data_IF_250801765237
#
_entry.id   IF_250801765237
#
_cell.length_a   1.000
_cell.length_b   1.000
_cell.length_c   1.000
_cell.angle_alpha   90.00
_cell.angle_beta   90.00
_cell.angle_gamma   90.00
#
_symmetry.space_group_name_H-M   'P 1'
#
loop_
_entity.id
_entity.type
_entity.pdbx_description
1 polymer ?
#
# COMPACT_ATOMS: atom_id res chain seq x y z
N UNK A 1 -21.95 20.72 -2.37
CA UNK A 1 -21.06 21.03 -3.49
C UNK A 1 -20.19 19.34 -3.38
N UNK A 2 -20.32 18.96 -4.47
CA UNK A 2 -19.73 17.32 -4.64
C UNK A 2 -17.99 18.04 -4.94
N UNK A 3 -16.73 17.93 -3.90
CA UNK A 3 -15.75 18.67 -4.84
C UNK A 3 -15.22 17.36 -4.97
N UNK A 4 -15.05 17.88 -6.28
CA UNK A 4 -14.68 17.17 -7.81
C UNK A 4 -13.48 16.75 -7.13
N UNK A 5 -12.54 15.56 -7.08
CA UNK A 5 -11.58 14.61 -6.66
C UNK A 5 -10.92 15.10 -7.96
N UNK A 6 -9.98 16.23 -7.60
CA UNK A 6 -8.91 16.72 -8.99
C UNK A 6 -8.04 15.58 -8.65
N UNK A 7 -8.17 14.22 -9.77
CA UNK A 7 -6.90 13.71 -10.07
C UNK A 7 -5.70 14.84 -10.31
N UNK A 8 -5.60 15.25 -9.11
CA UNK A 8 -4.16 16.21 -10.03
C UNK A 8 -3.26 15.02 -10.12
N UNK A 9 -2.29 15.83 -11.42
CA UNK A 9 -1.35 15.17 -12.25
C UNK A 9 -0.21 14.51 -10.96
N UNK A 10 0.18 13.50 -10.87
CA UNK A 10 1.04 13.13 -9.67
C UNK A 10 2.26 14.08 -10.06
N UNK A 11 2.58 14.76 -8.90
CA UNK A 11 4.05 15.53 -8.46
C UNK A 11 4.79 14.40 -8.86
N UNK A 12 6.24 15.24 -9.39
CA UNK A 12 6.94 14.06 -9.50
C UNK A 12 7.72 14.00 -8.47
N UNK A 13 7.63 14.08 -7.05
CA UNK A 13 7.74 13.77 -6.22
C UNK A 13 7.41 13.08 -5.40
N UNK A 14 5.96 12.46 -5.98
CA UNK A 14 4.69 11.39 -5.65
C UNK A 14 5.55 10.08 -6.17
N UNK A 15 5.74 10.61 -7.84
CA UNK A 15 6.23 9.16 -8.73
C UNK A 15 7.72 8.93 -8.42
N UNK A 16 8.42 9.37 -7.69
CA UNK A 16 9.60 9.13 -7.41
C UNK A 16 9.72 8.35 -5.86
N UNK A 17 9.11 8.86 -4.88
CA UNK A 17 8.82 7.98 -3.57
C UNK A 17 8.28 7.25 -4.11
N UNK A 18 7.14 6.48 -5.15
CA UNK A 18 6.56 5.54 -5.34
C UNK A 18 6.96 4.61 -5.86
N UNK A 19 8.23 5.07 -6.47
CA UNK A 19 8.87 4.16 -7.43
C UNK A 19 10.26 3.61 -6.16
N UNK A 20 11.08 4.03 -5.72
CA UNK A 20 11.55 3.61 -4.78
C UNK A 20 10.88 2.97 -3.40
N UNK A 21 10.06 3.35 -2.80
CA UNK A 21 9.48 1.94 -2.00
C UNK A 21 9.45 1.12 -2.88
N UNK A 22 8.63 0.92 -4.15
CA UNK A 22 8.88 -0.41 -5.05
C UNK A 22 10.56 -0.48 -5.01
N UNK A 23 11.16 -0.31 -5.62
CA UNK A 23 12.35 -0.33 -5.39
C UNK A 23 12.99 -1.26 -4.05
N UNK A 24 13.01 -0.66 -2.81
CA UNK A 24 13.01 -1.28 -1.56
C UNK A 24 12.12 -2.79 -1.70
N UNK A 25 11.22 -2.31 -1.79
CA UNK A 25 10.49 -4.06 -2.04
C UNK A 25 10.96 -5.29 -3.07
N UNK A 26 11.12 -4.65 -4.11
CA UNK A 26 12.23 -5.77 -5.20
C UNK A 26 13.63 -5.97 -4.53
N UNK A 27 14.54 -4.92 -3.83
CA UNK A 27 15.34 -5.42 -3.29
C UNK A 27 15.08 -6.53 -1.65
N UNK A 28 14.29 -6.60 -1.47
CA UNK A 28 13.84 -7.25 -0.28
C UNK A 28 14.09 -6.65 1.20
N UNK A 29 14.34 -5.24 0.55
CA UNK A 29 14.43 -4.37 1.81
C UNK A 29 13.13 -3.60 2.25
N UNK A 30 12.58 -4.96 3.13
CA UNK A 30 11.70 -4.56 3.82
C UNK A 30 10.81 -3.99 4.81
N UNK A 31 11.49 -3.53 5.55
CA UNK A 31 11.77 -2.56 6.61
C UNK A 31 12.51 -1.35 5.91
N UNK A 32 12.96 -1.14 5.29
CA UNK A 32 13.16 0.39 4.41
C UNK A 32 12.25 0.73 3.32
N UNK A 33 11.25 -0.33 3.04
CA UNK A 33 10.59 0.00 2.23
C UNK A 33 9.07 0.07 2.95
N UNK A 34 8.83 -0.42 4.25
CA UNK A 34 8.19 -0.28 5.44
C UNK A 34 7.91 1.44 5.57
N UNK A 35 9.24 1.88 6.63
CA UNK A 35 9.97 2.98 6.83
C UNK A 35 9.51 3.92 5.63
N UNK A 36 9.93 3.73 4.86
CA UNK A 36 10.05 4.82 3.78
C UNK A 36 8.23 4.73 3.30
N UNK A 37 7.19 4.13 3.03
CA UNK A 37 6.14 4.14 2.73
C UNK A 37 5.18 4.61 3.78
N UNK A 38 5.44 4.00 5.38
CA UNK A 38 4.92 4.94 5.78
C UNK A 38 5.16 6.82 6.30
N UNK A 39 6.05 7.28 5.91
CA UNK A 39 6.35 8.66 5.89
C UNK A 39 6.00 9.10 4.47
N UNK A 40 5.70 8.63 3.41
CA UNK A 40 5.35 8.68 2.36
C UNK A 40 3.63 9.24 2.55
N UNK A 41 3.39 7.96 3.46
CA UNK A 41 1.85 8.17 3.34
C UNK A 41 1.19 9.48 4.28
N UNK A 42 2.18 10.33 5.06
CA UNK A 42 2.31 11.23 5.89
C UNK A 42 1.44 12.44 4.79
N UNK A 43 2.33 12.38 3.90
CA UNK A 43 2.69 13.51 3.03
C UNK A 43 1.05 13.48 2.10
N UNK A 44 1.09 12.08 1.02
CA UNK A 44 -0.13 11.67 0.72
C UNK A 44 -0.91 10.72 1.22
N UNK A 45 -1.83 10.65 2.14
CA UNK A 45 -2.45 9.36 3.04
C UNK A 45 -3.30 9.10 2.25
N UNK A 46 -3.75 9.22 1.04
CA UNK A 46 -5.12 8.45 -0.02
C UNK A 46 -4.02 8.01 -1.23
N UNK A 47 -3.26 7.62 -1.39
CA UNK A 47 -2.39 7.59 -2.36
C UNK A 47 -2.04 5.95 -2.55
N UNK A 48 -3.10 5.36 -3.30
CA UNK A 48 -3.21 3.72 -3.36
C UNK A 48 -1.92 2.72 -3.27
N UNK A 49 -1.00 3.02 -4.32
CA UNK A 49 0.29 2.22 -4.23
C UNK A 49 0.97 2.32 -3.03
N UNK A 50 1.36 3.35 -2.55
CA UNK A 50 1.33 3.67 -1.76
C UNK A 50 0.95 2.74 -0.34
N UNK A 51 0.00 2.91 0.06
CA UNK A 51 -0.88 2.16 0.96
C UNK A 51 -1.01 0.44 0.75
N UNK A 52 -0.74 0.27 -1.04
CA UNK A 52 -0.25 -1.48 -0.97
C UNK A 52 0.99 -1.61 -0.70
N UNK A 53 1.85 -0.71 -1.14
CA UNK A 53 3.23 -1.28 -0.67
C UNK A 53 3.40 -1.08 0.61
N UNK A 54 2.93 -0.58 1.41
CA UNK A 54 3.21 -0.08 2.79
C UNK A 54 2.56 -1.36 3.67
N UNK A 55 0.79 -1.73 3.51
CA UNK A 55 0.33 -3.05 4.27
C UNK A 55 1.37 -4.72 3.69
N UNK A 56 1.90 -4.67 2.24
CA UNK A 56 2.53 -5.43 1.64
C UNK A 56 4.30 -5.25 2.51
N UNK A 57 4.93 -4.31 3.41
CA UNK A 57 6.18 -4.79 3.42
C UNK A 57 5.65 -4.64 5.48
N UNK A 58 4.70 -4.02 5.63
CA UNK A 58 4.82 -4.46 7.70
C UNK A 58 4.23 -5.85 7.54
N UNK A 59 3.38 -6.76 6.37
CA UNK A 59 2.97 -8.16 6.42
C UNK A 59 4.46 -8.59 6.54
N UNK A 60 5.36 -8.29 5.62
CA UNK A 60 7.17 -8.95 5.55
C UNK A 60 8.03 -8.77 6.90
N UNK A 61 7.32 -7.79 7.65
CA UNK A 61 8.41 -7.40 8.72
C UNK A 61 7.73 -7.42 9.94
N UNK A 62 6.63 -8.66 9.84
CA UNK A 62 5.52 -8.80 11.11
C UNK A 62 5.06 -7.64 11.69
N UNK A 63 4.43 -6.58 10.80
CA UNK A 63 4.46 -4.83 11.62
C UNK A 63 2.72 -5.02 11.37
N UNK A 64 1.69 -4.62 12.27
CA UNK A 64 0.16 -4.61 12.36
C UNK A 64 0.18 -4.16 10.94
N UNK A 65 -0.93 -4.77 10.25
CA UNK A 65 -1.45 -4.52 8.89
C UNK A 65 -2.65 -3.57 8.92
N UNK A 66 -2.98 -2.11 8.56
CA UNK A 66 -3.94 -1.64 8.86
C UNK A 66 -5.30 -2.54 7.67
N UNK A 67 -5.92 -3.16 7.97
CA UNK A 67 -7.27 -4.19 7.00
C UNK A 67 -8.26 -3.06 6.13
N UNK A 68 -8.31 -2.62 7.19
CA UNK A 68 -9.86 -1.78 6.94
C UNK A 68 -9.03 -0.41 5.29
N UNK A 69 -7.85 0.45 5.82
CA UNK A 69 -7.60 1.41 4.38
C UNK A 69 -6.86 0.11 3.65
N UNK A 70 -6.30 -0.91 3.94
CA UNK A 70 -5.97 -1.74 2.86
C UNK A 70 -6.91 -2.33 1.90
N UNK A 71 -8.40 -2.19 2.45
CA UNK A 71 -9.58 -2.66 1.59
C UNK A 71 -10.17 -1.83 1.38
N UNK A 72 -10.01 -0.51 1.73
CA UNK A 72 -10.73 0.58 0.90
C UNK A 72 -10.01 1.31 -0.13
N UNK A 73 -8.51 0.50 -0.32
CA UNK A 73 -7.62 0.77 -1.16
C UNK A 73 -8.41 -0.21 -2.22
N UNK A 74 -9.06 -0.93 -2.24
CA UNK A 74 -9.43 -2.54 -3.40
C UNK A 74 -9.57 -1.95 -4.60
N UNK A 75 -9.23 -2.17 -5.53
CA UNK A 75 -9.95 -2.48 -6.99
C UNK A 75 -10.23 -3.45 -7.69
N UNK A 76 -10.86 -3.56 -8.77
CA UNK A 76 -10.66 -4.88 -8.96
C UNK A 76 -9.18 -5.19 -9.79
N UNK A 77 -8.04 -4.20 -10.31
CA UNK A 77 -6.72 -4.45 -10.87
C UNK A 77 -5.99 -4.59 -9.53
N UNK A 78 -6.11 -4.51 -7.73
CA UNK A 78 -5.05 -5.44 -7.09
C UNK A 78 -5.64 -5.97 -6.51
N UNK A 79 -7.00 -6.30 -6.59
CA UNK A 79 -7.66 -7.93 -5.68
C UNK A 79 -6.82 -8.75 -5.48
N UNK A 80 -5.90 -9.30 -6.37
CA UNK A 80 -4.95 -10.31 -6.29
C UNK A 80 -4.03 -9.81 -4.86
N UNK A 81 -3.79 -9.02 -4.73
CA UNK A 81 -2.67 -8.28 -4.52
C UNK A 81 -2.58 -8.15 -2.71
N UNK A 82 -4.29 -7.58 -2.61
CA UNK A 82 -4.83 -7.41 -1.22
C UNK A 82 -4.45 -8.73 -0.56
N UNK A 83 -5.05 -9.97 -1.54
CA UNK A 83 -5.48 -10.83 -1.09
C UNK A 83 -4.31 -11.51 -0.27
N UNK A 84 -3.29 -11.40 -1.22
CA UNK A 84 -2.02 -11.91 -0.82
C UNK A 84 -1.30 -11.11 0.06
N UNK A 85 -1.82 -10.16 0.62
CA UNK A 85 -1.42 -9.38 1.49
C UNK A 85 -1.58 -9.74 2.96
N UNK A 86 -2.88 -10.07 2.88
CA UNK A 86 -4.23 -10.21 4.16
C UNK A 86 -3.67 -11.86 4.10
N UNK A 87 -3.36 -13.02 3.44
CA UNK A 87 -2.94 -13.87 3.61
C UNK A 87 -1.15 -14.13 4.59
N UNK A 88 -0.40 -13.13 3.86
CA UNK A 88 0.97 -12.85 4.28
C UNK A 88 0.86 -12.56 5.83
N UNK A 89 0.07 -11.15 5.85
CA UNK A 89 0.08 -11.00 7.57
C UNK A 89 -1.10 -11.87 8.46
N UNK A 90 -1.13 -13.42 7.93
CA UNK A 90 -2.04 -14.58 8.71
C UNK A 90 -3.76 -14.33 9.11
N UNK A 91 -4.27 -13.38 8.22
CA UNK A 91 -5.36 -12.76 8.05
C UNK A 91 -6.14 -13.63 7.06
N UNK A 92 -6.40 -14.89 7.22
CA UNK A 92 -7.14 -15.84 6.39
C UNK A 92 -8.48 -14.80 5.26
N UNK A 93 -8.83 -14.81 4.72
CA UNK A 93 -10.09 -14.44 3.79
C UNK A 93 -10.94 -15.59 4.59
N UNK A 94 -11.98 -14.78 5.28
CA UNK A 94 -13.12 -15.56 6.12
C UNK A 94 -14.10 -16.38 4.37
N UNK A 95 -13.59 -17.61 4.19
CA UNK A 95 -14.87 -18.09 2.83
C UNK A 95 -14.60 -17.42 1.55
N UNK A 96 -13.77 -18.40 0.45
CA UNK A 96 -13.88 -18.61 -0.85
C UNK A 96 -14.60 -19.96 -0.62
N UNK A 97 -15.58 -20.36 -1.36
CA UNK A 97 -16.48 -21.46 -1.57
C UNK A 97 -15.09 -22.42 -2.58
#
# INVERSE_FOLDING_TARGET
MRTRLKRDEMTMDQIIAIGLVWGHLRARQFEEAFLLAKGCLLVWPEERNLILMHAYAAAEVLEPVDTERLLAARTAACDAWITMVLRRAGMAPKGQP
#
